data_IF_147130593604
#
_entry.id   IF_147130593604
#
_cell.length_a   1.000
_cell.length_b   1.000
_cell.length_c   1.000
_cell.angle_alpha   90.00
_cell.angle_beta   90.00
_cell.angle_gamma   90.00
#
_symmetry.space_group_name_H-M   'P 1'
#
loop_
_entity.id
_entity.type
_entity.pdbx_description
1 polymer ?
#
# COMPACT_ATOMS: atom_id res chain seq x y z
N UNK A 1 18.03 -21.38 -3.02
CA UNK A 1 18.12 -19.39 -3.32
C UNK A 1 17.07 -18.83 -2.67
N UNK A 2 17.07 -18.20 -2.06
CA UNK A 2 16.03 -17.10 -1.23
C UNK A 2 15.39 -16.01 -2.40
N UNK A 3 13.96 -16.37 -2.01
CA UNK A 3 13.49 -15.57 -3.72
C UNK A 3 13.20 -14.25 -3.03
N UNK A 4 13.02 -13.04 -3.57
CA UNK A 4 12.87 -11.63 -3.80
C UNK A 4 12.21 -11.26 -3.20
N UNK A 5 10.73 -12.15 -2.48
CA UNK A 5 9.76 -11.45 -1.51
C UNK A 5 10.54 -12.00 -0.42
N UNK A 6 11.60 -12.90 0.01
CA UNK A 6 11.94 -12.78 1.35
C UNK A 6 12.68 -11.84 1.76
N UNK A 7 13.35 -11.16 0.91
CA UNK A 7 14.40 -10.07 1.21
C UNK A 7 13.65 -8.76 1.51
N UNK A 8 12.87 -8.72 0.74
CA UNK A 8 11.77 -7.54 0.66
C UNK A 8 10.99 -7.47 2.41
N UNK A 9 10.96 -8.99 2.41
CA UNK A 9 9.67 -9.18 4.07
C UNK A 9 10.41 -8.48 4.90
N UNK A 10 11.97 -9.07 5.01
CA UNK A 10 13.01 -8.85 6.17
C UNK A 10 12.94 -7.30 6.32
N UNK A 11 13.67 -6.84 5.09
CA UNK A 11 13.33 -5.32 5.35
C UNK A 11 12.06 -4.47 6.08
N UNK A 12 11.11 -4.69 5.44
CA UNK A 12 9.92 -4.25 6.26
C UNK A 12 9.57 -4.55 7.89
N UNK A 13 10.11 -5.89 7.86
CA UNK A 13 9.98 -6.22 9.61
C UNK A 13 11.01 -5.89 10.62
N UNK A 14 12.22 -5.30 9.72
CA UNK A 14 13.35 -4.67 10.16
C UNK A 14 12.89 -2.86 10.42
N UNK A 15 12.45 -2.50 9.43
CA UNK A 15 12.19 -1.03 9.68
C UNK A 15 11.00 -0.61 10.17
N UNK A 16 9.79 -1.47 10.26
CA UNK A 16 8.66 -1.34 10.53
C UNK A 16 8.57 -1.79 11.96
N UNK A 17 9.36 -2.75 12.23
CA UNK A 17 8.63 -3.85 13.77
C UNK A 17 7.67 -4.73 13.43
N UNK A 18 7.10 -4.80 12.21
CA UNK A 18 6.71 -5.86 11.44
C UNK A 18 6.75 -7.18 11.91
N UNK A 19 5.68 -8.01 11.80
CA UNK A 19 5.87 -9.63 11.66
C UNK A 19 5.37 -10.23 10.85
N UNK A 20 6.01 -11.03 9.89
CA UNK A 20 4.70 -11.85 9.09
C UNK A 20 3.39 -12.37 9.49
N UNK A 21 2.18 -12.37 9.02
CA UNK A 21 1.11 -12.61 9.70
C UNK A 21 1.40 -14.53 9.13
N UNK A 22 1.13 -15.44 10.36
CA UNK A 22 0.45 -16.69 10.07
C UNK A 22 -0.75 -17.09 8.62
N UNK A 23 0.03 -17.81 7.55
CA UNK A 23 -0.51 -18.30 6.82
C UNK A 23 -1.73 -18.32 6.42
N UNK A 24 -2.68 -18.80 7.36
CA UNK A 24 -3.80 -18.93 7.88
C UNK A 24 -4.65 -18.18 7.81
N UNK A 25 -4.48 -16.57 8.22
CA UNK A 25 -4.83 -15.35 8.33
C UNK A 25 -4.10 -14.51 7.18
N UNK A 26 -3.11 -14.57 6.91
CA UNK A 26 -2.60 -13.71 5.59
C UNK A 26 -3.72 -14.47 3.97
N UNK A 27 -4.05 -15.69 4.03
CA UNK A 27 -5.24 -16.23 3.04
C UNK A 27 -6.09 -15.95 3.00
N UNK A 28 -6.58 -15.60 4.65
CA UNK A 28 -8.63 -14.79 4.69
C UNK A 28 -8.60 -13.72 3.43
N UNK A 29 -9.76 -14.61 2.98
CA UNK A 29 -9.86 -13.16 2.07
C UNK A 29 -10.76 -12.27 2.43
N UNK A 30 -10.69 -11.09 2.61
CA UNK A 30 -11.59 -10.15 3.15
C UNK A 30 -11.78 -9.10 2.22
N UNK A 31 -13.37 -8.89 2.23
CA UNK A 31 -14.46 -8.33 1.27
C UNK A 31 -13.65 -6.64 1.48
N UNK A 32 -12.84 -6.19 0.12
CA UNK A 32 -12.22 -4.69 0.44
C UNK A 32 -13.63 -4.34 0.27
N UNK A 33 -14.01 -3.69 1.38
CA UNK A 33 -15.45 -2.59 0.73
C UNK A 33 -14.44 -1.38 0.54
N UNK A 34 -14.45 -0.58 -0.55
CA UNK A 34 -13.89 0.15 -1.14
C UNK A 34 -15.37 1.42 -1.73
N UNK A 35 -15.49 2.53 -0.23
CA UNK A 35 -16.28 3.73 -0.10
C UNK A 35 -15.55 4.20 -1.64
N UNK A 36 -16.96 4.65 -2.43
CA UNK A 36 -16.79 5.45 -3.39
C UNK A 36 -16.32 7.04 -2.64
N UNK A 37 -15.19 7.48 -2.90
CA UNK A 37 -14.88 8.65 -3.03
C UNK A 37 -15.00 9.63 -3.42
N UNK A 38 -15.29 10.72 -3.70
CA UNK A 38 -15.66 11.82 -4.84
C UNK A 38 -13.88 11.64 -5.05
N UNK A 39 -13.26 11.51 -6.15
CA UNK A 39 -12.41 12.43 -6.78
C UNK A 39 -12.15 13.86 -6.51
N UNK A 40 -10.52 14.04 -5.75
CA UNK A 40 -9.95 14.70 -5.44
C UNK A 40 -10.14 15.95 -6.73
N UNK A 41 -10.83 17.33 -6.22
CA UNK A 41 -10.44 18.06 -7.76
C UNK A 41 -9.10 18.55 -8.32
N UNK A 42 -8.37 17.23 -8.10
CA UNK A 42 -6.75 17.31 -8.79
C UNK A 42 -7.29 16.51 -9.92
N UNK A 43 -6.36 17.42 -11.00
CA UNK A 43 -6.48 16.45 -12.81
C UNK A 43 -5.73 15.42 -12.80
N UNK A 44 -5.93 14.74 -13.53
CA UNK A 44 -4.99 13.54 -14.31
C UNK A 44 -3.13 14.31 -14.13
N UNK A 45 -2.71 15.07 -14.26
CA UNK A 45 -1.66 16.30 -14.56
C UNK A 45 -1.25 16.31 -12.87
N UNK A 46 -1.64 16.82 -11.80
CA UNK A 46 -1.58 16.84 -11.12
C UNK A 46 -1.43 15.01 -9.81
N UNK A 47 -1.80 14.47 -10.16
CA UNK A 47 -1.64 13.20 -9.89
C UNK A 47 -0.48 12.05 -10.17
N UNK A 48 -0.14 12.29 -11.39
CA UNK A 48 1.07 12.13 -12.54
C UNK A 48 2.24 12.72 -12.25
N UNK A 49 1.96 14.07 -11.33
CA UNK A 49 3.21 15.04 -11.74
C UNK A 49 3.76 15.63 -10.41
N UNK A 50 2.58 15.39 -9.33
CA UNK A 50 2.66 16.00 -8.23
C UNK A 50 2.94 15.16 -6.76
N UNK A 51 3.46 15.00 -5.85
CA UNK A 51 3.54 13.72 -4.76
C UNK A 51 2.23 13.98 -3.63
N UNK A 52 1.90 15.14 -3.75
CA UNK A 52 1.40 15.67 -2.87
C UNK A 52 -0.17 16.29 -3.18
N UNK A 53 -0.84 15.57 -4.85
CA UNK A 53 -2.18 15.98 -5.48
C UNK A 53 -3.18 17.09 -4.96
N UNK A 54 -3.62 16.21 -3.65
CA UNK A 54 -4.49 16.90 -2.31
C UNK A 54 -4.25 18.54 -2.08
N UNK A 55 -3.05 18.92 -2.17
CA UNK A 55 -3.22 20.15 -1.62
C UNK A 55 -2.61 21.16 -3.00
N UNK A 56 -3.93 21.74 -3.64
CA UNK A 56 -3.90 22.50 -4.14
C UNK A 56 -3.45 23.89 -3.59
N UNK A 57 -3.15 24.69 -5.29
CA UNK A 57 -2.77 26.11 -4.27
C UNK A 57 -3.98 26.99 -4.33
#
# INVERSE_FOLDING_TARGET
MQGPASIIARGIEATFGAEALPREIAETRIPLIVEPQEPPETTLFHALFISEPEKIP
#
